data_IF_357327173580
#
_entry.id   IF_357327173580
#
_cell.length_a   1.000
_cell.length_b   1.000
_cell.length_c   1.000
_cell.angle_alpha   90.00
_cell.angle_beta   90.00
_cell.angle_gamma   90.00
#
_symmetry.space_group_name_H-M   'P 1'
#
loop_
_entity.id
_entity.type
_entity.pdbx_description
1 polymer ?
#
# COMPACT_ATOMS: atom_id res chain seq x y z
N UNK A 1 24.85 0.20 -9.19
CA UNK A 1 24.30 -0.53 -9.61
C UNK A 1 23.53 -0.18 -10.93
N UNK A 2 24.59 -0.97 -12.19
CA UNK A 2 23.87 -0.29 -13.87
C UNK A 2 22.64 -1.16 -13.85
N UNK A 3 21.71 -0.34 -15.00
CA UNK A 3 20.50 -1.32 -15.21
C UNK A 3 21.41 -2.33 -16.58
N UNK A 4 21.12 -3.53 -16.50
CA UNK A 4 21.25 -4.41 -17.21
C UNK A 4 20.73 -3.60 -18.99
N UNK A 5 21.82 -4.10 -19.45
CA UNK A 5 21.60 -3.71 -21.19
C UNK A 5 21.79 -4.78 -21.74
N UNK A 6 20.81 -5.51 -21.99
CA UNK A 6 20.95 -6.91 -23.43
C UNK A 6 21.85 -6.75 -24.52
N UNK A 7 22.07 -5.44 -25.24
CA UNK A 7 22.81 -5.40 -26.45
C UNK A 7 24.01 -4.61 -25.83
N UNK A 8 24.58 -4.61 -24.87
CA UNK A 8 26.36 -3.99 -24.81
C UNK A 8 26.66 -4.24 -23.39
N UNK A 9 25.73 -5.11 -22.61
CA UNK A 9 26.22 -5.40 -21.55
C UNK A 9 27.30 -6.74 -21.40
N UNK A 10 28.38 -6.76 -21.17
CA UNK A 10 28.87 -8.71 -20.32
C UNK A 10 28.59 -8.81 -19.03
N UNK A 11 27.77 -9.74 -18.62
CA UNK A 11 27.69 -9.75 -16.97
C UNK A 11 27.52 -10.61 -16.52
N UNK A 12 28.28 -11.45 -15.35
CA UNK A 12 27.90 -12.93 -14.94
C UNK A 12 26.53 -13.15 -14.35
N UNK A 13 26.03 -12.05 -13.59
CA UNK A 13 24.50 -12.48 -13.50
C UNK A 13 23.91 -11.31 -13.61
N UNK A 14 22.71 -11.74 -13.90
CA UNK A 14 21.65 -10.36 -14.06
C UNK A 14 20.14 -10.77 -13.07
N UNK A 15 19.62 -9.69 -12.28
CA UNK A 15 18.60 -9.85 -11.48
C UNK A 15 17.72 -9.44 -12.05
N UNK A 16 16.10 -9.90 -11.98
CA UNK A 16 14.44 -10.01 -13.09
C UNK A 16 13.67 -9.53 -11.67
N UNK A 17 13.41 -8.44 -11.53
CA UNK A 17 12.27 -8.10 -10.44
C UNK A 17 10.88 -8.13 -11.44
N UNK A 18 9.93 -8.58 -11.09
CA UNK A 18 8.37 -8.49 -11.60
C UNK A 18 7.21 -8.59 -10.68
N UNK A 19 7.19 -7.70 -10.39
CA UNK A 19 5.79 -6.74 -9.83
C UNK A 19 4.16 -7.54 -9.76
N UNK A 20 3.93 -7.43 -11.16
CA UNK A 20 2.20 -7.52 -11.74
C UNK A 20 2.61 -9.06 -12.60
N UNK A 21 1.71 -9.90 -12.02
CA UNK A 21 1.40 -11.54 -12.57
C UNK A 21 1.16 -11.14 -14.49
N UNK A 22 0.41 -10.19 -14.29
CA UNK A 22 -0.52 -10.13 -15.94
C UNK A 22 0.16 -8.73 -16.76
N UNK A 23 1.80 -8.56 -16.63
CA UNK A 23 2.22 -7.86 -17.47
C UNK A 23 3.84 -8.96 -18.10
N UNK A 24 3.56 -8.48 -19.63
CA UNK A 24 4.38 -9.42 -20.03
C UNK A 24 6.24 -9.36 -19.16
N UNK A 25 6.70 -10.59 -19.11
CA UNK A 25 8.06 -10.94 -19.28
C UNK A 25 9.03 -10.10 -20.24
N UNK A 26 10.18 -9.88 -19.44
CA UNK A 26 11.16 -8.97 -19.86
C UNK A 26 11.79 -9.78 -21.70
N UNK A 27 11.89 -9.52 -23.22
CA UNK A 27 11.66 -9.71 -23.97
C UNK A 27 12.61 -10.84 -24.31
N UNK A 28 14.17 -9.67 -23.70
CA UNK A 28 15.63 -10.34 -24.12
C UNK A 28 16.40 -10.81 -23.48
N UNK A 29 17.06 -11.86 -24.05
CA UNK A 29 17.80 -12.91 -23.35
C UNK A 29 19.47 -12.51 -22.93
N UNK A 30 19.70 -12.92 -21.48
CA UNK A 30 20.56 -12.80 -21.02
C UNK A 30 21.77 -13.77 -21.08
N UNK A 31 22.97 -13.80 -21.61
CA UNK A 31 24.04 -15.05 -22.00
C UNK A 31 24.20 -15.16 -20.59
N UNK A 32 23.74 -15.18 -19.71
CA UNK A 32 24.67 -15.41 -18.37
C UNK A 32 23.64 -15.78 -16.81
N UNK A 33 23.83 -16.12 -15.48
CA UNK A 33 22.98 -16.42 -14.64
C UNK A 33 21.97 -15.29 -14.72
N UNK A 34 20.28 -15.77 -14.48
CA UNK A 34 19.39 -14.85 -14.10
C UNK A 34 18.58 -15.28 -13.30
N UNK A 35 18.40 -14.45 -12.32
CA UNK A 35 18.16 -14.79 -11.09
C UNK A 35 16.35 -13.75 -11.11
N UNK A 36 15.91 -14.07 -10.96
CA UNK A 36 14.19 -13.93 -11.43
C UNK A 36 13.63 -14.12 -9.73
N UNK A 37 12.71 -12.52 -9.86
CA UNK A 37 12.02 -12.98 -8.14
C UNK A 37 10.99 -11.54 -8.16
N UNK A 38 10.18 -11.67 -7.24
CA UNK A 38 9.09 -11.02 -7.03
C UNK A 38 7.64 -11.38 -7.37
N UNK A 39 6.57 -11.00 -7.12
CA UNK A 39 5.09 -11.14 -6.66
C UNK A 39 4.77 -11.85 -8.82
N UNK A 40 5.49 -11.04 -9.38
CA UNK A 40 4.95 -11.28 -10.58
C UNK A 40 5.19 -12.57 -11.28
N UNK A 41 6.24 -13.44 -10.91
CA UNK A 41 7.07 -14.58 -11.24
C UNK A 41 6.41 -15.50 -10.44
N UNK A 42 5.26 -15.36 -9.91
CA UNK A 42 4.74 -16.39 -8.46
C UNK A 42 5.65 -17.35 -7.87
N UNK A 43 7.11 -16.80 -7.37
CA UNK A 43 7.71 -16.92 -6.85
C UNK A 43 7.40 -16.42 -5.71
N UNK A 44 6.88 -16.99 -4.36
CA UNK A 44 7.01 -17.16 -3.13
C UNK A 44 7.52 -17.41 -2.25
N UNK A 45 8.63 -18.53 -2.94
CA UNK A 45 9.61 -19.10 -1.22
C UNK A 45 10.82 -18.39 -1.25
N UNK A 46 11.02 -17.80 -2.81
CA UNK A 46 12.38 -17.15 -2.64
C UNK A 46 12.32 -16.20 -1.43
N UNK A 47 13.48 -15.96 -0.13
CA UNK A 47 12.71 -14.56 0.59
C UNK A 47 14.52 -13.98 -0.12
N UNK A 48 14.60 -12.20 0.60
CA UNK A 48 16.04 -11.43 0.44
C UNK A 48 16.91 -12.12 1.36
N UNK A 49 18.13 -12.62 0.85
CA UNK A 49 18.99 -12.86 2.23
C UNK A 49 18.88 -11.55 3.88
N UNK A 50 19.17 -11.84 4.94
CA UNK A 50 19.19 -10.98 6.16
C UNK A 50 19.80 -9.86 5.88
N UNK A 51 21.12 -10.18 5.38
CA UNK A 51 21.94 -9.02 4.81
C UNK A 51 21.65 -7.53 4.14
N UNK A 52 20.26 -8.35 3.10
CA UNK A 52 20.42 -7.59 2.63
C UNK A 52 18.80 -6.73 2.25
N UNK A 53 17.73 -7.68 3.37
CA UNK A 53 16.54 -6.79 3.53
C UNK A 53 16.66 -6.20 4.44
N UNK A 54 17.96 -6.28 5.28
CA UNK A 54 18.60 -5.09 6.65
C UNK A 54 19.24 -3.79 5.83
N UNK A 55 19.59 -3.82 4.40
CA UNK A 55 20.49 -3.11 4.49
C UNK A 55 19.45 -1.89 3.80
N UNK A 56 20.39 -0.30 4.08
CA UNK A 56 19.96 0.80 3.58
C UNK A 56 19.73 0.94 2.26
N UNK A 57 19.10 1.21 1.47
CA UNK A 57 19.34 1.26 0.13
C UNK A 57 19.44 2.60 -0.44
N UNK A 58 20.53 2.68 -1.43
CA UNK A 58 21.36 3.35 -2.51
C UNK A 58 20.85 4.31 -3.02
N UNK A 59 20.24 5.33 -2.09
CA UNK A 59 19.14 6.41 -2.69
C UNK A 59 20.09 7.11 -3.81
N UNK A 60 21.39 7.24 -4.07
CA UNK A 60 21.55 7.61 -5.04
C UNK A 60 21.76 7.29 -6.19
N UNK A 61 21.32 6.33 -6.19
CA UNK A 61 20.78 5.29 -7.57
C UNK A 61 19.28 5.59 -8.54
N UNK A 62 19.15 6.04 -7.73
CA UNK A 62 17.45 6.64 -7.85
C UNK A 62 16.89 8.04 -7.49
N UNK A 63 16.79 9.15 -8.00
CA UNK A 63 16.10 10.16 -7.71
C UNK A 63 14.95 10.47 -7.14
N UNK A 64 14.89 9.93 -5.99
CA UNK A 64 13.71 9.41 -4.72
C UNK A 64 13.82 10.74 -3.32
N UNK A 65 12.72 10.89 -3.27
CA UNK A 65 13.18 12.31 -2.08
C UNK A 65 12.85 11.80 -0.58
N UNK A 66 12.46 10.64 -0.62
CA UNK A 66 11.69 9.95 0.36
C UNK A 66 12.87 8.48 0.53
N UNK A 67 12.73 8.24 2.19
CA UNK A 67 13.36 7.37 2.44
C UNK A 67 12.25 5.69 1.65
N UNK A 68 12.64 4.64 1.93
CA UNK A 68 11.64 3.19 1.27
C UNK A 68 11.38 2.48 2.18
N UNK A 69 10.57 1.79 3.07
CA UNK A 69 10.95 0.56 3.56
C UNK A 69 9.80 -0.09 4.34
N UNK A 70 10.09 -1.05 5.15
CA UNK A 70 9.22 -1.68 5.71
C UNK A 70 9.91 -2.35 7.21
N UNK A 71 8.58 -1.58 7.81
CA UNK A 71 8.73 -1.86 9.54
C UNK A 71 8.44 -2.84 9.94
N UNK A 72 7.77 -3.68 9.40
CA UNK A 72 7.33 -4.70 9.60
C UNK A 72 6.94 -5.42 8.12
N UNK A 73 6.76 -7.23 7.87
CA UNK A 73 6.09 -8.06 6.87
C UNK A 73 4.95 -9.00 7.57
N UNK A 74 4.24 -9.35 6.39
CA UNK A 74 3.11 -10.38 6.65
C UNK A 74 2.09 -9.76 7.10
N UNK A 75 0.80 -9.98 7.35
CA UNK A 75 -0.25 -9.77 7.90
C UNK A 75 -1.18 -10.75 9.10
N UNK A 76 -1.72 -10.27 9.89
CA UNK A 76 -2.91 -11.10 10.99
C UNK A 76 -4.19 -11.25 10.09
N UNK A 77 -4.75 -10.98 8.69
CA UNK A 77 -5.44 -10.63 8.28
C UNK A 77 -5.07 -12.17 7.04
N UNK A 78 -6.41 -12.59 6.70
CA UNK A 78 -6.09 -13.72 5.41
C UNK A 78 -7.32 -13.33 4.47
N UNK A 79 -7.37 -12.05 3.88
CA UNK A 79 -8.32 -11.66 3.04
C UNK A 79 -7.80 -12.80 1.69
N UNK A 80 -9.23 -13.02 0.72
CA UNK A 80 -9.13 -13.57 -0.43
C UNK A 80 -8.83 -13.31 -1.31
N UNK A 81 -8.37 -11.76 -1.32
CA UNK A 81 -8.09 -11.43 -2.69
C UNK A 81 -6.65 -10.63 -2.32
N UNK A 82 -6.24 -10.96 -1.38
CA UNK A 82 -4.66 -10.73 -1.13
C UNK A 82 -3.41 -11.74 -0.79
N UNK A 83 -2.17 -11.57 -1.78
CA UNK A 83 -1.27 -12.74 -1.95
C UNK A 83 -0.63 -12.41 -0.56
N UNK A 84 -0.30 -11.80 0.24
CA UNK A 84 0.43 -11.39 1.87
C UNK A 84 0.42 -12.88 2.58
N UNK A 85 -1.12 -13.07 2.61
CA UNK A 85 -0.77 -14.51 3.90
C UNK A 85 -0.38 -15.59 3.13
N UNK A 86 -0.15 -15.98 1.73
CA UNK A 86 1.14 -16.72 1.16
C UNK A 86 2.76 -16.36 1.03
N UNK A 87 2.71 -14.83 0.68
CA UNK A 87 4.23 -14.30 0.24
C UNK A 87 4.80 -14.07 1.37
N UNK A 88 4.07 -13.78 2.64
CA UNK A 88 4.69 -13.05 3.86
C UNK A 88 4.17 -13.71 4.67
N UNK A 89 3.54 -14.56 4.91
CA UNK A 89 2.90 -14.97 6.25
C UNK A 89 2.12 -14.54 7.45
N UNK A 90 2.34 -14.53 8.43
CA UNK A 90 2.00 -13.84 9.45
C UNK A 90 3.23 -12.90 10.09
N UNK A 91 2.32 -11.80 10.80
CA UNK A 91 2.67 -10.53 11.12
C UNK A 91 3.95 -10.62 12.21
N UNK A 92 4.89 -9.78 11.13
CA UNK A 92 6.77 -9.96 12.10
C UNK A 92 7.19 -8.69 12.00
N UNK A 93 8.06 -8.25 13.44
CA UNK A 93 9.18 -6.95 12.97
C UNK A 93 9.72 -7.10 11.77
N UNK A 94 10.49 -6.35 11.50
CA UNK A 94 11.55 -6.50 9.63
C UNK A 94 12.46 -5.46 10.87
N UNK A 95 12.30 -3.82 10.38
CA UNK A 95 13.34 -3.30 10.16
C UNK A 95 12.80 -2.00 11.51
N UNK A 96 13.90 -1.52 11.84
CA UNK A 96 13.76 -0.25 12.36
C UNK A 96 13.84 1.10 11.42
N UNK A 97 12.92 1.91 12.13
CA UNK A 97 13.32 3.26 10.80
C UNK A 97 14.21 3.63 10.45
N UNK A 98 15.17 4.05 11.29
CA UNK A 98 16.50 4.47 10.81
C UNK A 98 17.45 3.44 10.50
N UNK A 99 17.28 2.09 10.22
CA UNK A 99 17.92 1.09 8.80
C UNK A 99 17.89 1.49 7.87
N UNK A 100 16.89 2.17 7.48
CA UNK A 100 16.73 2.83 5.59
C UNK A 100 16.50 3.92 5.93
N UNK A 101 16.15 4.96 6.70
CA UNK A 101 16.07 6.51 6.48
C UNK A 101 16.92 7.25 5.79
N UNK A 102 18.67 6.93 5.78
CA UNK A 102 19.72 7.14 5.37
C UNK A 102 19.54 8.58 5.24
N UNK A 103 19.64 9.35 5.85
CA UNK A 103 19.69 10.65 6.40
C UNK A 103 18.57 11.90 5.97
N UNK A 104 17.43 10.95 5.27
CA UNK A 104 16.30 11.71 4.80
C UNK A 104 15.20 11.86 5.78
N UNK A 105 14.32 12.55 5.48
CA UNK A 105 13.17 13.47 6.52
C UNK A 105 12.12 12.73 5.90
N UNK A 106 12.06 12.20 4.97
CA UNK A 106 10.43 11.48 4.21
C UNK A 106 10.86 10.29 4.12
N UNK A 107 9.62 9.57 4.71
CA UNK A 107 9.57 7.50 4.30
C UNK A 107 8.51 7.58 4.30
N UNK A 108 8.16 6.55 2.59
CA UNK A 108 7.36 5.88 2.46
C UNK A 108 7.01 4.60 2.68
N UNK A 109 6.48 3.95 3.55
CA UNK A 109 6.22 2.71 4.48
C UNK A 109 5.32 1.96 3.47
N UNK A 110 5.73 0.81 3.38
CA UNK A 110 5.46 -0.54 2.69
C UNK A 110 4.46 -1.79 3.33
N UNK A 111 4.57 -1.40 4.75
CA UNK A 111 3.61 -1.91 5.68
C UNK A 111 2.53 -2.71 5.40
N UNK A 112 2.37 -3.82 5.19
CA UNK A 112 0.87 -4.41 5.12
C UNK A 112 -0.02 -4.30 6.05
N UNK A 113 0.67 -4.78 7.41
CA UNK A 113 -0.63 -4.31 8.60
C UNK A 113 0.61 -3.76 9.46
N UNK A 114 0.86 -2.76 9.68
CA UNK A 114 2.01 -1.87 10.95
C UNK A 114 1.33 -1.88 12.11
N UNK A 115 -0.41 -1.86 12.13
CA UNK A 115 -0.29 -0.94 13.45
C UNK A 115 -1.11 -2.61 14.00
N UNK A 116 -0.98 -4.11 13.63
CA UNK A 116 -1.04 -5.07 14.17
C UNK A 116 0.10 -5.72 14.54
N UNK A 117 1.12 -4.56 15.20
CA UNK A 117 2.05 -5.63 15.35
C UNK A 117 2.58 -4.24 16.55
N UNK A 118 3.21 -4.85 18.12
CA UNK A 118 3.61 -4.08 19.10
C UNK A 118 5.16 -3.29 19.03
N UNK A 119 6.13 -4.12 17.90
CA UNK A 119 7.38 -3.15 17.32
C UNK A 119 6.74 -2.25 15.95
N UNK A 120 5.39 -2.17 15.23
CA UNK A 120 4.90 -1.40 14.39
C UNK A 120 4.74 0.01 15.03
N UNK A 121 3.92 -0.39 16.45
CA UNK A 121 3.76 0.95 17.11
C UNK A 121 4.97 1.70 17.68
N UNK A 122 5.72 0.92 18.01
CA UNK A 122 7.03 1.83 18.82
C UNK A 122 7.78 1.97 17.86
N UNK A 123 8.21 1.60 16.23
CA UNK A 123 8.44 2.44 14.96
C UNK A 123 7.70 3.88 14.96
N UNK A 124 6.24 3.61 15.04
CA UNK A 124 5.42 4.56 14.35
C UNK A 124 5.95 6.26 16.19
N UNK A 125 6.08 5.63 16.70
CA UNK A 125 6.09 6.38 17.76
C UNK A 125 7.69 7.14 17.85
N UNK A 126 8.67 5.97 17.55
CA UNK A 126 10.08 6.41 16.95
C UNK A 126 10.51 7.72 15.51
N UNK A 127 9.08 7.54 14.71
CA UNK A 127 8.93 8.17 13.46
C UNK A 127 8.46 9.76 14.54
N UNK A 128 7.57 9.70 14.91
CA UNK A 128 7.30 11.10 15.75
C UNK A 128 8.66 11.72 16.77
N UNK A 129 9.14 11.23 17.92
CA UNK A 129 10.51 11.59 17.96
C UNK A 129 11.21 11.76 17.32
N UNK A 130 12.19 11.50 16.25
CA UNK A 130 12.32 11.61 15.09
C UNK A 130 11.75 12.57 14.05
N UNK A 131 11.02 13.33 14.32
CA UNK A 131 9.91 14.25 13.28
C UNK A 131 9.90 13.64 11.74
N UNK A 132 9.82 12.78 11.23
CA UNK A 132 10.00 11.61 9.66
C UNK A 132 8.62 12.23 9.43
N UNK A 133 8.75 12.69 8.57
CA UNK A 133 7.37 12.83 8.01
C UNK A 133 7.22 11.68 7.25
N UNK A 134 5.98 11.05 7.28
CA UNK A 134 5.46 9.53 6.38
C UNK A 134 4.09 9.41 5.74
N UNK A 135 4.42 8.36 4.66
CA UNK A 135 3.51 7.81 4.23
C UNK A 135 3.22 6.08 4.06
N UNK A 136 2.13 5.33 4.80
CA UNK A 136 1.86 4.46 4.75
C UNK A 136 1.27 4.04 3.57
N UNK A 137 1.91 3.40 2.56
CA UNK A 137 1.23 2.99 1.03
C UNK A 137 0.22 2.49 0.69
N UNK A 138 0.41 1.29 1.91
CA UNK A 138 -0.39 0.06 1.50
C UNK A 138 -2.00 0.19 2.51
N UNK A 139 -2.46 1.43 3.23
CA UNK A 139 -3.34 1.41 3.71
C UNK A 139 -3.07 0.91 5.27
N UNK A 140 -3.27 1.82 6.18
CA UNK A 140 -3.95 1.45 7.47
C UNK A 140 -5.12 0.39 7.70
N UNK A 141 -5.21 -0.61 8.51
CA UNK A 141 -6.15 -1.50 9.33
C UNK A 141 -6.95 -0.70 9.74
N UNK A 142 -8.44 -0.27 9.27
CA UNK A 142 -8.86 0.29 9.86
C UNK A 142 -9.90 -0.09 10.88
N UNK A 143 -9.66 -1.87 11.29
CA UNK A 143 -10.22 -2.52 12.29
C UNK A 143 -8.95 -2.22 13.69
N UNK A 144 -7.73 -2.14 13.72
CA UNK A 144 -6.68 -1.47 14.47
C UNK A 144 -7.53 -0.37 15.04
N UNK A 145 -7.46 0.41 14.44
CA UNK A 145 -8.00 1.97 14.93
C UNK A 145 -8.97 1.90 15.36
N UNK A 146 -10.26 1.47 15.07
CA UNK A 146 -11.31 1.44 15.41
C UNK A 146 -11.69 0.21 17.26
N UNK A 147 -10.64 -0.25 17.14
CA UNK A 147 -10.51 -1.37 18.43
C UNK A 147 -9.77 -1.08 19.26
N UNK A 148 -8.47 0.22 19.14
CA UNK A 148 -8.21 0.56 20.12
C UNK A 148 -7.81 2.35 20.58
N UNK A 149 -8.16 3.23 20.94
CA UNK A 149 -8.62 4.77 21.44
C UNK A 149 -6.84 5.20 20.84
N UNK A 150 -6.25 4.59 21.83
CA UNK A 150 -4.93 5.07 21.87
C UNK A 150 -3.82 4.95 20.54
N UNK A 151 -4.16 4.42 19.36
CA UNK A 151 -3.73 4.00 18.04
C UNK A 151 -4.21 5.35 17.31
N UNK A 152 -5.53 5.80 17.40
CA UNK A 152 -5.69 7.33 17.08
C UNK A 152 -5.34 8.20 17.27
N UNK A 153 -4.68 8.82 18.55
CA UNK A 153 -4.25 9.47 18.84
C UNK A 153 -2.91 9.19 19.04
N UNK A 154 -2.20 8.38 18.33
CA UNK A 154 -0.39 7.75 18.10
C UNK A 154 -0.55 8.58 16.63
N UNK A 155 -1.49 7.93 16.09
CA UNK A 155 -1.85 8.62 14.08
C UNK A 155 -2.25 10.00 14.03
N UNK A 156 -2.73 10.65 14.93
CA UNK A 156 -3.37 11.69 15.10
C UNK A 156 -1.59 13.50 15.11
N UNK A 157 -0.75 12.40 16.30
CA UNK A 157 0.63 13.13 16.25
C UNK A 157 1.44 13.12 15.11
N UNK A 158 1.67 12.06 14.27
CA UNK A 158 2.16 11.35 12.99
C UNK A 158 2.26 13.03 11.87
N UNK A 159 3.90 13.23 11.37
CA UNK A 159 3.74 14.22 10.52
C UNK A 159 3.19 13.10 9.14
N UNK A 160 1.91 13.55 8.63
CA UNK A 160 1.99 12.91 7.44
C UNK A 160 2.04 13.81 6.34
N UNK A 161 2.52 12.70 5.22
CA UNK A 161 2.49 13.39 3.53
C UNK A 161 2.16 14.11 3.12
N UNK A 162 0.82 13.37 3.37
CA UNK A 162 -0.48 13.67 2.74
C UNK A 162 -2.21 13.22 3.10
N UNK A 163 -1.98 11.88 3.59
CA UNK A 163 -3.58 11.62 3.99
C UNK A 163 -2.72 10.57 4.53
N UNK A 164 -3.51 10.20 5.83
CA UNK A 164 -4.04 8.70 6.55
C UNK A 164 -4.54 7.66 5.65
N UNK A 165 -3.76 7.11 4.75
CA UNK A 165 -4.31 6.23 3.77
C UNK A 165 -5.16 5.01 4.98
N UNK A 166 -6.15 4.40 4.61
CA UNK A 166 -6.67 3.22 5.21
C UNK A 166 -7.30 2.00 3.79
N UNK A 167 -7.97 1.18 4.19
CA UNK A 167 -8.50 0.04 2.99
C UNK A 167 -9.93 0.30 4.10
N UNK A 168 -10.80 0.22 2.88
CA UNK A 168 -12.34 -0.60 3.59
C UNK A 168 -12.76 -0.96 1.85
N UNK A 169 -11.98 -2.27 1.91
CA UNK A 169 -12.30 -3.59 0.86
C UNK A 169 -13.58 -4.00 0.69
N UNK A 170 -14.64 -4.18 1.85
CA UNK A 170 -15.49 -4.67 1.62
C UNK A 170 -16.58 -4.38 3.01
N UNK A 171 -18.00 -4.09 2.43
CA UNK A 171 -19.09 -3.53 3.78
C UNK A 171 -19.41 -4.61 4.58
N UNK A 172 -18.35 -5.85 5.01
CA UNK A 172 -18.09 -6.38 5.83
C UNK A 172 -17.28 -5.90 6.86
N UNK A 173 -16.65 -4.17 7.07
CA UNK A 173 -15.79 -3.91 7.51
C UNK A 173 -16.24 -2.29 7.87
N UNK A 174 -17.75 -2.25 7.38
CA UNK A 174 -18.46 -0.63 7.57
C UNK A 174 -17.92 -0.39 8.93
N UNK A 175 -18.37 -0.89 9.98
CA UNK A 175 -19.13 -0.24 11.09
C UNK A 175 -16.98 -0.03 11.66
N UNK A 176 -16.05 -0.51 11.79
CA UNK A 176 -14.77 -0.71 11.63
C UNK A 176 -14.59 0.61 10.94
N UNK A 177 -14.41 0.92 10.06
CA UNK A 177 -14.26 1.82 8.94
C UNK A 177 -14.88 3.31 9.46
N UNK A 178 -16.09 3.34 9.91
CA UNK A 178 -17.05 4.43 10.49
C UNK A 178 -16.30 4.79 12.10
N UNK A 179 -16.37 3.79 13.06
CA UNK A 179 -15.35 3.85 14.35
C UNK A 179 -14.29 4.45 14.01
N UNK A 180 -13.56 3.94 13.13
CA UNK A 180 -11.84 4.19 12.69
C UNK A 180 -12.18 5.97 12.28
N UNK A 181 -13.00 6.24 11.44
CA UNK A 181 -13.18 8.05 11.24
C UNK A 181 -13.78 8.94 12.48
N UNK A 182 -14.28 8.01 13.12
CA UNK A 182 -15.19 8.89 14.40
C UNK A 182 -13.52 8.82 15.37
N UNK A 183 -12.81 7.98 15.76
CA UNK A 183 -12.08 8.26 16.19
C UNK A 183 -11.28 9.22 16.09
N UNK A 184 -10.68 9.16 15.09
CA UNK A 184 -9.52 9.94 14.44
C UNK A 184 -9.92 11.89 13.89
N UNK A 185 -11.35 11.85 13.94
CA UNK A 185 -12.26 13.06 14.09
C UNK A 185 -12.01 13.34 15.85
N UNK A 186 -12.33 12.50 16.35
CA UNK A 186 -12.16 13.05 17.81
C UNK A 186 -10.77 13.43 18.57
N UNK A 187 -9.75 13.26 17.72
CA UNK A 187 -8.37 13.60 18.19
C UNK A 187 -8.16 14.51 16.79
N UNK A 188 -8.99 15.14 16.42
CA UNK A 188 -8.55 16.49 15.51
C UNK A 188 -8.31 16.03 14.12
N UNK A 189 -8.00 14.96 13.64
CA UNK A 189 -7.98 14.39 12.42
C UNK A 189 -9.15 15.35 11.58
N UNK A 190 -8.77 15.74 10.15
CA UNK A 190 -10.12 16.15 9.61
C UNK A 190 -10.27 14.93 8.89
N UNK A 191 -11.37 14.77 8.49
CA UNK A 191 -11.84 13.75 7.02
C UNK A 191 -10.88 13.74 5.98
N UNK A 192 -11.09 15.35 5.43
CA UNK A 192 -10.09 15.34 4.42
C UNK A 192 -8.78 14.93 3.85
N UNK A 193 -8.34 14.76 5.36
CA UNK A 193 -6.64 13.71 5.27
C UNK A 193 -6.60 12.19 5.64
N UNK A 194 -8.16 11.86 5.47
CA UNK A 194 -8.36 10.66 5.60
C UNK A 194 -8.87 10.32 4.45
N UNK A 195 -7.84 9.03 3.87
CA UNK A 195 -7.79 8.33 1.84
C UNK A 195 -7.95 7.24 2.62
N UNK A 196 -9.33 6.54 1.36
CA UNK A 196 -9.68 5.31 1.43
C UNK A 196 -9.52 4.58 0.17
N UNK A 197 -9.03 3.17 -0.16
CA UNK A 197 -8.39 2.42 -0.90
C UNK A 197 -9.78 1.97 -1.25
N UNK A 198 -10.62 1.65 -2.11
CA UNK A 198 -12.04 1.20 -2.03
C UNK A 198 -11.49 -0.06 -2.87
N UNK A 199 -11.75 -0.96 -2.89
CA UNK A 199 -11.37 -2.69 -3.62
C UNK A 199 -12.78 -2.60 -4.82
N UNK A 200 -13.19 -2.47 -5.88
CA UNK A 200 -14.50 -3.11 -6.60
C UNK A 200 -14.41 -4.26 -6.95
N UNK A 201 -15.02 -5.47 -6.65
CA UNK A 201 -15.34 -6.62 -6.85
C UNK A 201 -16.93 -6.56 -7.24
N UNK A 202 -17.76 -6.08 -6.48
CA UNK A 202 -18.88 -5.75 -6.85
C UNK A 202 -19.07 -3.89 -6.81
N UNK A 203 -19.73 -3.79 -7.84
CA UNK A 203 -19.94 -2.36 -8.23
C UNK A 203 -20.97 -1.83 -7.42
N UNK A 204 -22.13 -2.34 -6.77
CA UNK A 204 -22.84 -1.57 -6.29
C UNK A 204 -22.66 -1.85 -4.81
N UNK A 205 -21.84 -2.43 -4.00
CA UNK A 205 -21.36 -2.45 -2.95
C UNK A 205 -20.29 -1.75 -2.59
N UNK A 206 -19.26 -1.49 -3.78
CA UNK A 206 -17.88 -0.52 -4.04
C UNK A 206 -18.98 0.86 -3.89
N UNK A 207 -19.91 0.99 -5.02
CA UNK A 207 -20.22 2.29 -5.00
C UNK A 207 -20.83 2.95 -3.67
N UNK A 208 -21.56 2.06 -2.58
CA UNK A 208 -22.27 2.52 -1.71
C UNK A 208 -21.19 3.09 -0.74
N UNK A 209 -19.78 2.21 -0.33
CA UNK A 209 -18.65 2.29 0.28
C UNK A 209 -18.26 4.29 -0.16
N UNK A 210 -18.21 4.02 -1.38
CA UNK A 210 -17.49 5.66 -1.89
C UNK A 210 -18.56 6.62 -1.34
N UNK A 211 -19.88 6.28 -1.67
CA UNK A 211 -20.98 7.68 -1.40
C UNK A 211 -20.91 8.03 0.48
N UNK A 212 -20.72 6.70 1.37
CA UNK A 212 -20.63 6.72 2.36
C UNK A 212 -19.43 7.35 3.05
N UNK A 213 -17.97 7.40 2.27
CA UNK A 213 -16.93 8.01 2.64
C UNK A 213 -17.24 9.61 1.72
N UNK A 214 -17.74 9.32 0.67
CA UNK A 214 -17.95 11.26 0.15
C UNK A 214 -18.93 11.88 1.64
N UNK A 215 -19.96 11.74 1.77
CA UNK A 215 -21.04 11.82 2.77
C UNK A 215 -20.33 12.25 4.52
N UNK A 216 -19.17 11.49 4.32
CA UNK A 216 -18.13 11.85 5.65
C UNK A 216 -17.07 12.69 5.39
N UNK A 217 -16.80 13.08 4.31
CA UNK A 217 -16.10 13.72 3.66
C UNK A 217 -14.29 13.51 3.86
N UNK A 218 -14.66 12.25 3.60
CA UNK A 218 -13.13 11.10 3.11
C UNK A 218 -12.63 11.23 1.74
N UNK A 219 -11.47 10.83 1.55
CA UNK A 219 -10.79 10.66 0.17
C UNK A 219 -10.92 9.47 -0.12
N UNK A 220 -12.15 8.98 -1.27
CA UNK A 220 -12.46 7.33 -1.77
C UNK A 220 -11.18 7.15 -2.87
N UNK A 221 -10.51 6.38 -2.80
CA UNK A 221 -9.83 5.71 -4.28
C UNK A 221 -9.97 4.11 -4.88
N UNK A 222 -11.18 4.21 -5.98
CA UNK A 222 -12.06 3.10 -5.76
C UNK A 222 -10.50 2.15 -7.08
N UNK A 223 -10.20 1.06 -6.85
CA UNK A 223 -9.05 -0.14 -7.36
C UNK A 223 -10.20 -1.10 -7.59
N UNK A 224 -10.57 -0.95 -8.99
CA UNK A 224 -10.66 -2.40 -9.78
C UNK A 224 -10.25 -3.79 -9.64
N UNK A 225 -11.13 -4.46 -8.49
CA UNK A 225 -10.33 -5.85 -8.17
C UNK A 225 -9.51 -6.72 -9.74
N UNK A 226 -8.21 -6.86 -9.71
CA UNK A 226 -7.46 -7.57 -10.67
C UNK A 226 -6.90 -9.03 -9.89
N UNK A 227 -7.40 -10.08 -10.40
CA UNK A 227 -7.23 -11.70 -9.77
C UNK A 227 -5.54 -11.50 -10.06
N UNK A 228 -4.55 -11.77 -9.18
CA UNK A 228 -3.53 -12.33 -9.49
C UNK A 228 -3.12 -14.11 -9.59
N UNK A 229 -4.26 -14.46 -9.44
CA UNK A 229 -3.97 -16.15 -9.90
C UNK A 229 -4.52 -16.41 -11.18
N UNK A 230 -5.97 -15.79 -11.24
CA UNK A 230 -6.71 -15.70 -12.74
C UNK A 230 -6.08 -14.52 -13.47
N UNK A 231 -6.78 -15.04 -14.83
CA UNK A 231 -6.54 -13.78 -16.00
C UNK A 231 -8.13 -12.71 -15.62
N UNK A 232 -8.79 -12.87 -15.24
CA UNK A 232 -9.91 -11.89 -14.44
C UNK A 232 -9.42 -10.48 -14.88
N UNK A 233 -9.66 -9.98 -15.64
CA UNK A 233 -9.58 -8.56 -16.08
C UNK A 233 -10.89 -7.60 -15.22
N UNK A 234 -10.42 -6.49 -15.09
CA UNK A 234 -11.53 -5.54 -14.20
C UNK A 234 -12.74 -5.47 -15.20
N UNK A 235 -14.01 -5.25 -15.01
CA UNK A 235 -14.79 -5.33 -16.14
C UNK A 235 -15.12 -4.24 -16.84
N UNK A 236 -15.24 -3.54 -18.03
CA UNK A 236 -16.15 -2.31 -18.22
C UNK A 236 -16.58 -1.18 -17.06
N UNK A 237 -17.67 -1.68 -16.48
CA UNK A 237 -18.21 -0.96 -15.29
C UNK A 237 -17.72 -1.03 -13.77
N UNK A 238 -16.57 -1.61 -13.64
CA UNK A 238 -15.59 -1.45 -12.30
C UNK A 238 -14.93 -0.53 -13.28
N UNK A 239 -14.21 -0.79 -14.20
CA UNK A 239 -13.05 0.75 -14.44
C UNK A 239 -14.15 1.92 -14.70
N UNK A 240 -15.30 1.79 -15.41
CA UNK A 240 -16.08 3.26 -15.42
C UNK A 240 -16.47 4.11 -13.43
N UNK A 241 -16.54 2.95 -12.71
CA UNK A 241 -16.71 3.54 -11.53
C UNK A 241 -15.41 4.33 -10.90
N UNK A 242 -14.27 3.18 -11.10
CA UNK A 242 -13.00 4.08 -10.87
C UNK A 242 -12.46 5.26 -11.79
N UNK A 243 -12.57 5.08 -12.96
CA UNK A 243 -12.26 6.81 -13.28
C UNK A 243 -13.60 7.69 -13.12
N UNK A 244 -14.50 7.39 -12.57
CA UNK A 244 -15.35 8.11 -11.83
C UNK A 244 -14.62 9.10 -10.67
N UNK A 245 -14.37 7.91 -9.75
CA UNK A 245 -14.23 8.12 -8.09
C UNK A 245 -12.76 8.63 -8.29
N UNK A 246 -11.77 8.42 -9.18
CA UNK A 246 -10.75 8.92 -8.96
C UNK A 246 -10.37 9.60 -9.73
N UNK A 247 -11.00 10.93 -10.37
CA UNK A 247 -11.36 11.82 -11.06
C UNK A 247 -11.52 12.94 -10.32
N UNK A 248 -11.38 13.80 -9.49
CA UNK A 248 -11.66 14.18 -8.48
C UNK A 248 -11.94 15.69 -9.09
N UNK A 249 -12.26 16.42 -10.23
CA UNK A 249 -13.24 16.64 -10.72
C UNK A 249 -14.45 16.51 -11.01
N UNK A 250 -14.61 15.34 -11.58
CA UNK A 250 -15.90 14.51 -11.76
C UNK A 250 -16.33 14.36 -10.73
N UNK A 251 -15.68 13.53 -9.69
CA UNK A 251 -16.15 13.25 -8.61
C UNK A 251 -17.31 13.73 -7.55
N UNK A 252 -16.35 14.69 -7.86
CA UNK A 252 -17.34 16.61 -7.22
C UNK A 252 -18.45 16.95 -7.34
N UNK A 253 -18.38 16.95 -9.09
CA UNK A 253 -19.47 17.43 -9.45
C UNK A 253 -20.37 17.13 -10.20
N UNK A 254 -20.42 15.41 -10.32
CA UNK A 254 -21.25 14.92 -11.19
C UNK A 254 -21.15 13.29 -10.25
N UNK A 255 -22.74 13.34 -10.00
CA UNK A 255 -23.65 11.75 -9.38
C UNK A 255 -23.28 10.60 -10.69
N UNK A 256 -22.24 9.26 -9.54
CA UNK A 256 -22.14 8.21 -10.54
C UNK A 256 -23.24 8.02 -11.44
N UNK A 257 -24.70 7.83 -11.28
CA UNK A 257 -25.72 7.64 -12.11
C UNK A 257 -26.21 8.63 -13.45
N UNK A 258 -25.25 9.39 -13.43
CA UNK A 258 -25.26 10.55 -14.89
C UNK A 258 -24.05 10.36 -15.53
N UNK A 259 -22.86 10.06 -14.95
CA UNK A 259 -21.63 10.15 -15.29
C UNK A 259 -21.44 9.46 -16.63
N UNK A 260 -21.21 9.97 -17.44
CA UNK A 260 -21.12 9.99 -19.16
C UNK A 260 -19.63 9.75 -19.20
N UNK A 261 -19.18 8.60 -19.98
CA UNK A 261 -17.63 8.29 -20.35
C UNK A 261 -17.15 9.33 -21.32
#
# INVERSE_FOLDING_TARGET
>A
MEFADPMFGQYDRVYMAKVFTFTPDYPHVFPCEVVKGGTGYRDYARVLPEEVEHSCPDYGLYDYPAAVGFLTRGCVNRCPWCVVPRKEGAIRANADIEEFLGGRRNAVLLDNNVLASGWGLEQIEKIIRLGVRVDFNQGLDARQIARNTEIAELLSRVKWSKYIRMAYDSSAVRDNVHRAIERLKKCGVKPAKMFFYVLVRDVDDALGRIEELRALGCQPFAQPYRDFESKIHPTPEQRRLARWCNHKPTFHTVNYKNYKE
#
